data_IF_144344291265
#
_entry.id   IF_144344291265
#
_cell.length_a   1.000
_cell.length_b   1.000
_cell.length_c   1.000
_cell.angle_alpha   90.00
_cell.angle_beta   90.00
_cell.angle_gamma   90.00
#
_symmetry.space_group_name_H-M   'P 1'
#
loop_
_entity.id
_entity.type
_entity.pdbx_description
1 polymer ?
#
# COMPACT_ATOMS: atom_id res chain seq x y z
N UNK A 1 6.69 -5.47 -35.26
CA UNK A 1 6.36 -6.04 -33.81
C UNK A 1 4.88 -5.30 -34.93
N UNK A 2 3.93 -6.70 -34.22
CA UNK A 2 2.96 -6.77 -35.48
C UNK A 2 1.84 -5.85 -34.21
N UNK A 3 1.03 -4.84 -34.67
CA UNK A 3 -0.18 -4.45 -34.06
C UNK A 3 -1.29 -4.89 -33.41
N UNK A 4 -1.31 -6.67 -33.96
CA UNK A 4 -1.89 -7.45 -33.47
C UNK A 4 -1.52 -7.54 -31.33
N UNK A 5 -0.11 -7.75 -31.34
CA UNK A 5 0.27 -7.79 -30.01
C UNK A 5 -0.15 -6.82 -29.01
N UNK A 6 -0.43 -5.29 -30.01
CA UNK A 6 -0.51 -4.41 -28.51
C UNK A 6 -2.08 -4.42 -28.30
N UNK A 7 -2.92 -4.98 -29.35
CA UNK A 7 -4.47 -5.15 -29.32
C UNK A 7 -4.78 -6.05 -28.01
N UNK A 8 -4.13 -6.99 -28.04
CA UNK A 8 -4.21 -8.12 -27.42
C UNK A 8 -4.01 -7.95 -25.62
N UNK A 9 -2.65 -7.06 -25.42
CA UNK A 9 -2.73 -6.51 -24.21
C UNK A 9 -3.89 -5.60 -24.09
N UNK A 10 -4.15 -4.84 -24.94
CA UNK A 10 -5.10 -3.79 -24.77
C UNK A 10 -6.46 -4.68 -24.24
N UNK A 11 -6.69 -5.52 -25.01
CA UNK A 11 -7.94 -6.87 -24.90
C UNK A 11 -7.71 -7.42 -23.67
N UNK A 12 -6.69 -7.88 -22.69
CA UNK A 12 -6.61 -8.68 -21.79
C UNK A 12 -6.82 -7.71 -20.30
N UNK A 13 -6.25 -6.23 -20.64
CA UNK A 13 -6.51 -5.29 -20.22
C UNK A 13 -8.05 -5.20 -20.10
N UNK A 14 -8.74 -4.86 -21.16
CA UNK A 14 -10.07 -4.54 -21.27
C UNK A 14 -11.34 -5.82 -20.10
N UNK A 15 -10.77 -6.81 -20.89
CA UNK A 15 -11.44 -8.33 -20.34
C UNK A 15 -11.18 -8.37 -18.65
N UNK A 16 -10.11 -7.68 -18.34
CA UNK A 16 -9.88 -8.12 -16.70
C UNK A 16 -10.62 -6.24 -15.79
N UNK A 17 -10.72 -5.88 -16.89
CA UNK A 17 -11.54 -4.13 -16.99
C UNK A 17 -13.57 -4.89 -16.09
N UNK A 18 -13.56 -5.40 -17.62
CA UNK A 18 -14.75 -6.05 -18.03
C UNK A 18 -15.27 -7.00 -16.85
N UNK A 19 -14.47 -8.18 -16.70
CA UNK A 19 -14.70 -9.35 -15.19
C UNK A 19 -14.88 -8.24 -14.33
N UNK A 20 -13.92 -7.41 -13.89
CA UNK A 20 -13.98 -6.66 -12.39
C UNK A 20 -15.46 -5.30 -12.50
N UNK A 21 -16.02 -5.41 -13.96
CA UNK A 21 -17.01 -4.71 -14.37
C UNK A 21 -18.70 -5.28 -13.71
N UNK A 22 -18.21 -6.78 -14.19
CA UNK A 22 -19.84 -7.73 -14.47
C UNK A 22 -19.85 -8.04 -12.87
N UNK A 23 -18.95 -8.12 -12.28
CA UNK A 23 -19.09 -9.11 -10.93
C UNK A 23 -20.20 -8.19 -9.78
N UNK A 24 -19.59 -6.86 -9.83
CA UNK A 24 -20.45 -5.77 -8.86
C UNK A 24 -21.84 -6.13 -9.25
N UNK A 25 -22.61 -5.93 -10.49
CA UNK A 25 -23.66 -5.80 -10.89
C UNK A 25 -24.31 -7.33 -9.94
N UNK A 26 -24.04 -8.45 -10.09
CA UNK A 26 -24.60 -9.63 -9.19
C UNK A 26 -24.62 -9.79 -8.19
N UNK A 27 -23.52 -9.25 -7.42
CA UNK A 27 -23.58 -8.84 -5.85
C UNK A 27 -24.21 -7.84 -5.39
N UNK A 28 -24.46 -6.86 -6.22
CA UNK A 28 -24.87 -5.44 -4.99
C UNK A 28 -26.66 -5.96 -5.28
N UNK A 29 -27.27 -6.53 -6.28
CA UNK A 29 -28.54 -7.33 -6.20
C UNK A 29 -29.18 -8.35 -5.28
N UNK A 30 -28.13 -9.15 -5.22
CA UNK A 30 -27.50 -10.29 -4.00
C UNK A 30 -28.03 -9.12 -2.49
N UNK A 31 -27.01 -8.39 -2.18
CA UNK A 31 -27.01 -8.16 -0.93
C UNK A 31 -27.99 -7.32 -0.77
N UNK A 32 -28.29 -6.67 -1.59
CA UNK A 32 -29.86 -5.38 -1.35
C UNK A 32 -30.82 -6.21 -0.53
N UNK A 33 -31.24 -7.60 -1.49
CA UNK A 33 -32.52 -8.43 -0.99
C UNK A 33 -32.38 -8.77 0.27
N UNK A 34 -31.14 -8.94 0.95
CA UNK A 34 -30.88 -9.37 2.26
C UNK A 34 -30.94 -8.75 3.65
N UNK A 35 -31.55 -7.58 3.36
CA UNK A 35 -31.50 -6.33 4.68
C UNK A 35 -32.86 -6.96 5.54
N UNK A 36 -32.38 -7.71 6.66
CA UNK A 36 -33.60 -7.56 7.55
C UNK A 36 -33.77 -6.80 8.41
N UNK A 37 -34.95 -6.44 8.47
CA UNK A 37 -35.77 -5.77 8.86
C UNK A 37 -35.89 -5.59 10.52
N UNK A 38 -35.26 -4.49 10.84
CA UNK A 38 -34.77 -4.19 12.66
C UNK A 38 -36.33 -3.20 12.76
N UNK A 39 -36.74 -3.54 14.31
CA UNK A 39 -37.84 -2.69 14.24
C UNK A 39 -37.53 -1.10 14.57
N UNK A 40 -38.14 0.15 14.02
CA UNK A 40 -37.74 1.29 14.82
C UNK A 40 -37.97 1.55 16.01
N UNK A 41 -37.19 2.16 16.35
CA UNK A 41 -37.43 2.87 17.77
C UNK A 41 -36.61 4.33 17.38
N UNK A 42 -38.04 4.97 17.88
CA UNK A 42 -37.92 6.21 17.66
C UNK A 42 -36.56 7.23 17.83
N UNK A 43 -36.29 7.83 17.70
CA UNK A 43 -35.06 8.72 17.97
C UNK A 43 -35.16 10.20 17.27
N UNK A 44 -35.53 11.19 18.09
CA UNK A 44 -35.76 12.65 17.84
C UNK A 44 -34.34 12.97 17.56
N UNK A 45 -34.23 13.87 16.33
CA UNK A 45 -33.18 15.26 15.66
C UNK A 45 -31.74 14.85 15.97
N UNK A 46 -31.02 13.78 15.53
CA UNK A 46 -29.49 14.21 14.32
C UNK A 46 -29.61 14.44 13.35
N UNK A 47 -29.35 15.57 13.39
CA UNK A 47 -29.14 16.62 12.23
C UNK A 47 -28.21 15.60 10.79
N UNK A 48 -28.64 14.98 9.91
CA UNK A 48 -28.30 14.26 8.88
C UNK A 48 -27.27 15.42 8.30
N UNK A 49 -26.07 15.11 8.17
CA UNK A 49 -24.90 15.30 7.81
C UNK A 49 -25.31 14.94 6.15
N UNK A 50 -25.76 15.92 5.61
CA UNK A 50 -25.84 15.71 3.81
C UNK A 50 -24.56 15.26 3.37
N UNK A 51 -24.58 14.15 2.59
CA UNK A 51 -23.45 13.71 1.83
C UNK A 51 -23.08 14.56 1.17
N UNK A 52 -21.48 15.37 1.08
CA UNK A 52 -21.04 16.39 0.19
C UNK A 52 -20.86 15.70 -1.00
N UNK A 53 -21.52 16.36 -1.62
CA UNK A 53 -21.80 16.03 -3.39
C UNK A 53 -20.75 17.02 -3.54
N UNK A 54 -20.29 18.15 -3.10
CA UNK A 54 -19.39 18.92 -3.05
C UNK A 54 -17.87 18.01 -3.44
N UNK A 55 -17.64 17.84 -4.78
CA UNK A 55 -16.34 17.73 -5.43
C UNK A 55 -16.17 19.31 -5.60
N UNK A 56 -15.43 19.99 -4.96
CA UNK A 56 -14.82 21.31 -5.36
C UNK A 56 -13.27 21.10 -6.13
N UNK A 57 -13.50 20.92 -7.25
CA UNK A 57 -12.80 21.06 -7.91
C UNK A 57 -11.48 22.08 -7.91
N UNK A 58 -10.52 21.66 -7.14
CA UNK A 58 -9.56 22.48 -6.16
C UNK A 58 -8.91 22.75 -7.85
N UNK A 59 -8.89 23.74 -8.42
CA UNK A 59 -8.38 24.52 -10.06
C UNK A 59 -6.92 24.92 -9.43
N UNK A 60 -6.27 23.88 -9.08
CA UNK A 60 -4.57 24.00 -8.75
C UNK A 60 -4.25 25.11 -9.89
N UNK A 61 -3.05 26.23 -9.72
CA UNK A 61 -2.48 26.96 -10.70
C UNK A 61 -1.74 26.16 -11.16
N UNK A 62 -1.54 26.57 -12.40
CA UNK A 62 -0.44 25.81 -13.74
C UNK A 62 0.89 25.45 -12.86
N UNK A 63 1.51 26.60 -12.04
CA UNK A 63 2.71 26.15 -10.82
C UNK A 63 2.91 25.18 -10.12
N UNK A 64 1.82 24.55 -9.61
CA UNK A 64 1.82 23.61 -8.57
C UNK A 64 1.52 21.83 -9.41
N UNK A 65 1.18 22.09 -10.86
CA UNK A 65 1.75 20.58 -11.77
C UNK A 65 2.69 20.64 -12.52
N UNK A 66 3.38 21.83 -12.36
CA UNK A 66 4.81 21.95 -13.13
C UNK A 66 5.34 21.12 -11.75
N UNK A 67 5.30 21.66 -10.54
CA UNK A 67 6.24 21.31 -9.54
C UNK A 67 5.99 19.84 -9.66
N UNK A 68 4.64 18.98 -9.78
CA UNK A 68 4.97 17.64 -9.86
C UNK A 68 5.48 16.37 -11.02
N UNK A 69 5.75 17.38 -12.45
CA UNK A 69 6.09 17.11 -13.44
C UNK A 69 7.77 17.19 -12.86
N UNK A 70 8.27 17.99 -12.11
CA UNK A 70 9.79 17.96 -12.11
C UNK A 70 9.87 17.16 -10.94
N UNK A 71 8.96 16.93 -10.14
CA UNK A 71 9.40 15.82 -8.67
C UNK A 71 8.91 14.23 -9.46
N UNK A 72 8.16 14.43 -10.34
CA UNK A 72 8.75 12.95 -11.61
C UNK A 72 9.97 12.88 -11.78
N UNK A 73 10.03 13.69 -12.60
CA UNK A 73 12.02 13.77 -13.19
C UNK A 73 12.85 13.45 -12.22
N UNK A 74 12.83 14.49 -10.82
CA UNK A 74 13.79 14.26 -9.85
C UNK A 74 13.97 12.66 -9.51
N UNK A 75 12.24 12.37 -9.09
CA UNK A 75 12.40 10.94 -8.94
C UNK A 75 13.11 9.71 -9.62
N UNK A 76 13.09 9.80 -10.92
CA UNK A 76 13.28 8.76 -11.70
C UNK A 76 14.56 9.40 -11.82
N UNK A 77 15.37 10.17 -11.97
CA UNK A 77 16.74 11.01 -11.91
C UNK A 77 17.31 10.51 -11.03
N UNK A 78 16.62 10.49 -9.42
CA UNK A 78 17.49 9.59 -8.14
C UNK A 78 17.58 8.33 -8.66
N UNK A 79 16.58 7.47 -9.40
CA UNK A 79 16.47 6.26 -9.27
C UNK A 79 17.76 5.67 -10.32
N UNK A 80 17.87 6.65 -11.30
CA UNK A 80 18.89 6.11 -12.09
C UNK A 80 20.08 6.90 -12.09
N UNK A 81 20.07 7.94 -10.76
CA UNK A 81 21.47 7.84 -10.21
C UNK A 81 22.13 6.52 -9.62
N UNK A 82 21.32 5.97 -8.73
CA UNK A 82 21.75 5.28 -7.49
C UNK A 82 21.51 3.50 -8.82
N UNK A 83 21.29 3.54 -9.91
CA UNK A 83 21.21 2.84 -10.81
C UNK A 83 22.82 1.78 -10.81
N UNK A 84 23.22 0.60 -10.19
CA UNK A 84 24.31 -0.30 -10.24
C UNK A 84 24.73 -0.25 -12.31
N UNK A 85 23.73 -0.32 -12.97
CA UNK A 85 24.71 -0.54 -14.26
C UNK A 85 23.64 0.67 -15.22
N UNK A 86 23.47 1.94 -15.19
CA UNK A 86 22.93 2.87 -15.86
C UNK A 86 22.51 2.39 -17.30
N UNK A 87 23.20 1.81 -18.45
CA UNK A 87 23.01 1.37 -19.63
C UNK A 87 22.14 0.05 -19.80
N UNK A 88 22.28 -0.65 -18.77
CA UNK A 88 21.19 -1.95 -18.78
C UNK A 88 20.03 -1.56 -18.35
N UNK A 89 19.86 -0.37 -18.05
CA UNK A 89 18.07 -0.10 -17.90
C UNK A 89 16.88 0.08 -19.20
N UNK A 90 16.04 -1.13 -19.35
CA UNK A 90 15.29 -1.53 -20.30
C UNK A 90 14.18 0.15 -20.23
N UNK A 91 14.50 0.44 -21.55
CA UNK A 91 13.30 1.69 -21.97
C UNK A 91 11.62 1.05 -21.85
N UNK A 92 11.42 -0.31 -22.22
CA UNK A 92 10.90 -0.91 -22.26
C UNK A 92 9.97 -0.99 -20.68
N UNK A 93 10.87 -1.08 -19.96
CA UNK A 93 10.33 -1.26 -18.15
C UNK A 93 9.75 0.03 -18.10
N UNK A 94 10.27 1.29 -17.96
CA UNK A 94 10.58 2.49 -17.79
C UNK A 94 9.36 3.00 -18.53
N UNK A 95 9.03 2.47 -19.77
CA UNK A 95 7.74 3.34 -20.38
C UNK A 95 6.04 2.52 -19.97
N UNK A 96 6.97 1.65 -19.69
CA UNK A 96 5.24 0.56 -19.36
C UNK A 96 5.04 1.06 -17.96
N UNK A 97 6.25 0.81 -16.69
CA UNK A 97 6.00 1.10 -15.84
C UNK A 97 5.37 2.11 -15.14
N UNK A 98 5.67 3.72 -15.90
CA UNK A 98 5.09 5.03 -15.82
C UNK A 98 4.02 4.71 -16.68
N UNK A 99 3.98 3.96 -17.39
CA UNK A 99 2.65 4.70 -18.61
C UNK A 99 1.53 3.82 -17.81
N UNK A 100 1.81 2.87 -16.92
CA UNK A 100 0.52 1.73 -16.67
C UNK A 100 0.67 2.86 -15.39
N UNK A 101 1.13 3.19 -14.60
CA UNK A 101 0.97 3.99 -13.11
C UNK A 101 0.21 5.30 -14.03
N UNK A 102 0.66 5.85 -14.87
CA UNK A 102 -0.39 7.31 -15.59
C UNK A 102 -1.52 6.49 -15.92
N UNK A 103 -2.18 5.72 -16.04
CA UNK A 103 -3.08 5.19 -17.02
C UNK A 103 -3.83 4.85 -15.52
N UNK A 104 -3.58 4.29 -14.87
CA UNK A 104 -4.24 3.89 -13.29
C UNK A 104 -4.52 5.33 -12.55
N UNK A 105 -4.17 5.83 -12.71
CA UNK A 105 -4.15 7.38 -12.13
C UNK A 105 -5.12 8.32 -12.59
N UNK A 106 -5.25 8.24 -14.10
CA UNK A 106 -6.44 9.12 -14.92
C UNK A 106 -7.66 8.25 -14.96
N UNK A 107 -7.58 6.94 -14.82
CA UNK A 107 -8.70 6.09 -14.65
C UNK A 107 -9.18 6.22 -13.26
N UNK A 108 -8.69 6.20 -11.92
CA UNK A 108 -9.00 6.23 -10.83
C UNK A 108 -9.71 8.00 -10.47
N UNK A 109 -8.71 9.06 -10.67
CA UNK A 109 -8.80 10.31 -10.40
C UNK A 109 -10.18 11.08 -10.98
N UNK A 110 -9.71 10.71 -12.86
CA UNK A 110 -10.18 11.82 -13.71
C UNK A 110 -11.58 11.02 -14.17
N UNK A 111 -11.84 9.54 -14.81
CA UNK A 111 -12.47 9.34 -15.18
C UNK A 111 -13.44 9.06 -14.64
N UNK A 112 -14.82 9.48 -14.66
CA UNK A 112 -16.18 9.12 -13.56
C UNK A 112 -16.33 8.13 -13.56
N UNK A 113 -16.30 6.89 -14.44
CA UNK A 113 -17.02 5.26 -14.09
C UNK A 113 -15.71 4.64 -13.05
N UNK A 114 -14.00 5.13 -13.82
CA UNK A 114 -13.45 4.15 -12.54
C UNK A 114 -12.86 5.18 -11.47
N UNK A 115 -13.64 6.17 -10.97
CA UNK A 115 -13.58 6.60 -9.95
C UNK A 115 -14.39 6.35 -8.79
N UNK A 116 -16.16 6.00 -9.76
CA UNK A 116 -17.04 5.26 -9.25
C UNK A 116 -17.14 3.97 -9.11
N UNK A 117 -16.18 3.11 -9.38
CA UNK A 117 -16.10 1.44 -9.49
C UNK A 117 -15.23 2.30 -7.92
N UNK A 118 -14.13 2.82 -8.07
CA UNK A 118 -13.01 2.98 -7.12
C UNK A 118 -13.94 2.99 -5.89
N UNK A 119 -14.90 4.23 -5.76
CA UNK A 119 -15.82 4.53 -4.39
C UNK A 119 -16.55 3.38 -4.54
N UNK A 120 -17.06 2.28 -5.08
CA UNK A 120 -18.28 1.36 -4.20
C UNK A 120 -17.35 -0.05 -4.13
N UNK A 121 -16.10 0.13 -4.55
CA UNK A 121 -14.95 -0.70 -4.13
C UNK A 121 -14.70 -0.63 -2.48
N UNK A 122 -14.28 1.24 -2.63
CA UNK A 122 -13.94 1.62 -1.03
C UNK A 122 -15.14 1.29 0.02
N UNK A 123 -16.45 1.36 -0.43
CA UNK A 123 -17.76 1.78 -0.09
C UNK A 123 -17.84 -0.06 0.85
N UNK A 124 -17.60 -1.08 0.11
CA UNK A 124 -17.66 -2.28 0.10
C UNK A 124 -16.25 -3.09 1.04
N UNK A 125 -15.71 -2.43 1.37
CA UNK A 125 -14.43 -2.51 1.67
C UNK A 125 -14.21 -2.27 3.66
N UNK A 126 -14.97 -0.67 3.26
CA UNK A 126 -15.18 -0.24 4.35
C UNK A 126 -16.65 -0.96 5.33
N UNK A 127 -17.80 -1.38 4.74
CA UNK A 127 -18.52 -2.59 4.69
C UNK A 127 -18.17 -3.86 5.67
N UNK A 128 -17.62 -4.29 5.00
CA UNK A 128 -16.80 -5.54 5.43
C UNK A 128 -16.01 -5.67 6.40
N UNK A 129 -15.19 -4.23 6.79
CA UNK A 129 -14.72 -4.39 7.74
C UNK A 129 -15.44 -4.13 9.19
N UNK A 130 -16.55 -3.21 8.86
CA UNK A 130 -17.66 -2.75 10.00
C UNK A 130 -18.34 -3.89 10.44
N UNK A 131 -18.52 -4.90 10.08
CA UNK A 131 -18.78 -6.54 10.59
C UNK A 131 -17.56 -6.89 11.79
N UNK A 132 -16.75 -6.44 11.33
CA UNK A 132 -15.42 -6.86 12.85
C UNK A 132 -15.66 -6.43 14.29
N UNK A 133 -16.35 -5.03 13.84
CA UNK A 133 -16.91 -4.66 15.20
C UNK A 133 -18.04 -5.37 15.87
N UNK A 134 -18.59 -6.23 15.75
CA UNK A 134 -19.62 -7.38 15.90
C UNK A 134 -18.59 -8.65 16.82
N UNK A 135 -17.89 -8.49 16.37
CA UNK A 135 -16.80 -9.55 17.51
C UNK A 135 -16.11 -9.26 18.12
N UNK A 136 -15.43 -7.72 18.44
CA UNK A 136 -14.78 -7.07 19.12
C UNK A 136 -16.47 -6.98 20.35
N UNK A 137 -17.32 -6.44 19.78
CA UNK A 137 -18.56 -6.09 20.96
C UNK A 137 -19.08 -7.51 21.63
N UNK A 138 -19.05 -8.50 20.79
CA UNK A 138 -19.08 -10.04 21.37
C UNK A 138 -17.69 -9.85 22.42
N UNK A 139 -16.76 -9.71 22.12
CA UNK A 139 -15.71 -10.49 22.81
C UNK A 139 -15.24 -9.13 23.81
N UNK A 140 -15.21 -8.25 23.86
CA UNK A 140 -14.68 -7.28 24.61
C UNK A 140 -15.96 -6.13 25.46
N UNK A 141 -17.28 -6.49 25.11
CA UNK A 141 -18.36 -5.70 25.07
C UNK A 141 -18.75 -4.08 24.90
N UNK A 142 -18.40 -3.03 25.92
CA UNK A 142 -18.60 -1.80 25.26
C UNK A 142 -17.09 -1.45 25.39
N UNK A 143 -15.79 -1.74 25.64
CA UNK A 143 -14.73 -1.67 24.95
C UNK A 143 -14.54 -1.54 23.52
N UNK A 144 -15.53 -2.51 23.18
CA UNK A 144 -15.02 -3.17 21.65
C UNK A 144 -16.15 -2.41 20.51
N UNK A 145 -16.95 -1.70 21.13
CA UNK A 145 -18.39 -1.11 20.33
C UNK A 145 -17.57 0.16 19.22
N UNK A 146 -17.98 0.24 18.56
CA UNK A 146 -17.67 1.20 17.34
C UNK A 146 -18.00 2.33 17.93
N UNK A 147 -19.16 2.72 18.81
CA UNK A 147 -19.23 4.19 18.87
C UNK A 147 -19.46 3.96 20.79
N UNK A 148 -18.15 3.81 21.24
CA UNK A 148 -18.07 3.01 23.11
C UNK A 148 -18.47 5.17 23.50
N UNK A 149 -19.44 4.17 24.64
CA UNK A 149 -19.27 5.79 25.38
C UNK A 149 -17.68 6.37 26.19
N UNK A 150 -16.94 5.19 25.28
CA UNK A 150 -15.83 5.62 26.99
C UNK A 150 -14.95 6.34 25.57
N UNK A 151 -15.28 6.41 24.37
CA UNK A 151 -14.58 7.02 22.99
C UNK A 151 -13.76 6.18 21.95
N UNK A 152 -12.69 6.38 21.56
CA UNK A 152 -12.03 5.47 20.56
C UNK A 152 -10.92 4.59 21.76
N UNK A 153 -10.89 3.14 21.91
CA UNK A 153 -9.95 2.69 22.50
C UNK A 153 -9.70 1.42 21.74
N UNK A 154 -8.22 2.10 20.52
CA UNK A 154 -7.78 1.29 19.63
C UNK A 154 -7.31 0.29 19.75
N UNK A 155 -6.93 -0.46 20.86
CA UNK A 155 -6.65 -2.22 20.62
C UNK A 155 -7.51 -3.18 20.71
N UNK A 156 -9.20 -2.33 21.12
CA UNK A 156 -10.43 -3.16 21.32
C UNK A 156 -11.21 -3.05 20.17
N UNK A 157 -11.46 -1.74 19.67
CA UNK A 157 -12.08 -1.35 18.70
C UNK A 157 -11.45 -1.50 17.10
N UNK A 158 -10.09 -1.30 16.66
CA UNK A 158 -9.41 -1.46 15.58
C UNK A 158 -8.90 -2.50 15.49
N UNK A 159 -8.05 -2.81 16.06
CA UNK A 159 -6.99 -3.71 16.04
C UNK A 159 -7.77 -5.43 15.72
N UNK A 160 -8.94 -5.80 16.30
CA UNK A 160 -9.31 -6.83 15.70
C UNK A 160 -10.18 -7.05 14.12
N UNK A 161 -10.11 -5.94 13.76
CA UNK A 161 -10.21 -5.64 12.31
C UNK A 161 -9.15 -6.53 11.52
N UNK A 162 -7.92 -6.37 12.19
CA UNK A 162 -6.58 -7.22 11.44
C UNK A 162 -7.21 -8.70 11.42
N UNK A 163 -7.57 -9.29 12.54
CA UNK A 163 -8.22 -10.50 12.80
C UNK A 163 -8.46 -10.64 11.73
N UNK A 164 -10.01 -10.37 11.55
CA UNK A 164 -11.35 -10.64 11.07
C UNK A 164 -10.57 -10.39 9.40
N UNK A 165 -10.12 -9.70 8.85
CA UNK A 165 -9.72 -9.57 8.12
C UNK A 165 -8.62 -10.42 7.18
N UNK A 166 -7.35 -10.88 8.20
CA UNK A 166 -6.46 -12.21 7.91
C UNK A 166 -7.59 -13.38 7.49
N UNK A 167 -8.51 -13.59 8.68
CA UNK A 167 -9.48 -14.94 8.17
C UNK A 167 -10.00 -14.94 6.92
N UNK A 168 -10.61 -13.52 6.19
CA UNK A 168 -11.23 -13.44 5.19
C UNK A 168 -10.17 -13.66 4.15
N UNK A 169 -9.42 -13.33 4.21
CA UNK A 169 -8.30 -13.17 3.45
C UNK A 169 -7.75 -14.86 3.00
N UNK A 170 -7.84 -15.38 4.20
CA UNK A 170 -7.50 -16.87 4.03
C UNK A 170 -8.21 -17.58 3.63
N UNK A 171 -9.59 -17.28 3.57
CA UNK A 171 -11.01 -17.91 2.93
C UNK A 171 -10.76 -18.07 1.50
N UNK A 172 -10.48 -16.73 1.14
CA UNK A 172 -11.19 -16.21 -0.40
C UNK A 172 -9.13 -16.83 -0.82
N UNK A 173 -8.21 -17.08 -0.24
CA UNK A 173 -7.28 -17.91 -1.01
C UNK A 173 -7.54 -19.27 -1.30
N UNK A 174 -8.14 -19.79 0.05
CA UNK A 174 -8.68 -21.06 0.36
C UNK A 174 -9.73 -21.79 -0.89
N UNK A 175 -10.62 -20.57 -1.05
CA UNK A 175 -11.49 -20.63 -2.17
C UNK A 175 -10.78 -20.46 -3.64
N UNK A 176 -9.75 -20.23 -4.06
CA UNK A 176 -8.69 -19.85 -5.29
C UNK A 176 -9.43 -18.66 -5.90
N UNK A 177 -10.12 -17.58 -5.26
CA UNK A 177 -10.80 -15.79 -5.71
C UNK A 177 -9.19 -15.42 -5.94
N UNK A 178 -8.35 -15.39 -5.06
CA UNK A 178 -7.43 -14.51 -4.92
C UNK A 178 -6.56 -14.93 -5.80
N UNK A 179 -6.23 -16.62 -6.13
CA UNK A 179 -5.06 -16.80 -7.04
C UNK A 179 -5.64 -16.28 -8.66
N UNK A 180 -7.03 -16.24 -8.97
CA UNK A 180 -7.10 -16.06 -10.21
C UNK A 180 -6.83 -14.12 -10.65
N UNK A 181 -7.11 -13.51 -9.37
CA UNK A 181 -6.82 -12.00 -9.26
C UNK A 181 -5.30 -12.33 -9.08
N UNK A 182 -4.79 -12.12 -8.42
CA UNK A 182 -2.95 -12.85 -8.61
C UNK A 182 -2.04 -13.33 -9.99
N UNK A 183 -2.93 -13.87 -10.07
CA UNK A 183 -2.46 -14.24 -11.83
C UNK A 183 -3.22 -13.53 -12.66
N UNK A 184 -4.00 -12.91 -12.62
CA UNK A 184 -4.40 -12.00 -14.21
C UNK A 184 -3.10 -10.73 -13.80
N UNK A 185 -2.72 -10.15 -12.74
CA UNK A 185 -2.33 -9.20 -12.73
C UNK A 185 -0.67 -9.41 -13.26
N UNK A 186 -0.45 -10.43 -12.80
CA UNK A 186 1.14 -11.50 -12.88
C UNK A 186 1.40 -11.13 -14.25
N UNK A 187 0.09 -11.94 -15.04
CA UNK A 187 0.52 -11.69 -16.61
C UNK A 187 0.36 -10.97 -17.47
N UNK A 188 -0.57 -9.39 -16.91
CA UNK A 188 -0.73 -8.19 -17.33
C UNK A 188 0.83 -7.68 -17.17
N UNK A 189 1.65 -7.56 -15.91
CA UNK A 189 2.78 -7.34 -15.77
C UNK A 189 4.03 -7.76 -16.70
N UNK A 190 4.53 -8.87 -16.47
CA UNK A 190 4.97 -9.78 -17.26
C UNK A 190 4.77 -9.28 -18.97
N UNK A 191 3.58 -9.63 -19.87
CA UNK A 191 3.51 -9.45 -20.90
C UNK A 191 3.91 -7.77 -21.17
N UNK A 192 3.55 -7.13 -20.24
CA UNK A 192 3.54 -5.62 -20.77
C UNK A 192 5.21 -4.90 -20.80
N UNK A 193 5.57 -5.31 -19.38
CA UNK A 193 7.33 -5.34 -19.17
C UNK A 193 8.38 -6.07 -19.19
N UNK A 194 7.71 -7.09 -19.72
CA UNK A 194 8.61 -8.23 -19.89
C UNK A 194 9.30 -8.72 -18.62
N UNK A 195 9.08 -8.37 -17.31
CA UNK A 195 9.71 -9.31 -16.38
C UNK A 195 9.19 -10.42 -16.16
N UNK A 196 9.50 -11.47 -15.37
CA UNK A 196 9.99 -12.34 -15.34
C UNK A 196 8.75 -13.43 -14.76
N UNK A 197 7.99 -14.19 -14.53
CA UNK A 197 6.80 -15.04 -14.46
C UNK A 197 6.74 -14.96 -13.13
N UNK A 198 8.07 -15.09 -12.27
CA UNK A 198 7.81 -15.42 -10.93
C UNK A 198 8.43 -13.70 -10.20
N UNK A 199 8.73 -12.95 -10.83
CA UNK A 199 8.64 -11.59 -10.28
C UNK A 199 7.53 -10.87 -10.20
N UNK A 200 6.65 -10.95 -11.49
CA UNK A 200 5.75 -10.75 -11.57
C UNK A 200 4.93 -11.08 -10.89
N UNK A 201 4.67 -12.34 -10.82
CA UNK A 201 3.86 -12.82 -9.47
C UNK A 201 4.17 -12.20 -8.10
N UNK A 202 4.68 -11.96 -7.48
CA UNK A 202 5.25 -11.90 -6.15
C UNK A 202 4.92 -10.93 -6.18
N UNK A 203 4.84 -9.73 -7.39
CA UNK A 203 4.66 -8.35 -6.93
C UNK A 203 3.20 -8.23 -7.17
N UNK A 204 2.28 -8.88 -8.17
CA UNK A 204 1.04 -9.22 -7.84
C UNK A 204 0.37 -9.18 -6.55
N UNK A 205 0.88 -10.82 -5.97
CA UNK A 205 0.97 -11.03 -4.69
C UNK A 205 0.68 -9.82 -3.78
N UNK A 206 1.91 -9.09 -3.37
CA UNK A 206 2.19 -8.14 -2.38
C UNK A 206 1.08 -7.02 -2.96
N UNK A 207 0.19 -6.84 -3.71
CA UNK A 207 -1.07 -5.84 -3.67
C UNK A 207 -2.02 -6.25 -2.47
N UNK A 208 -1.78 -7.59 -2.21
CA UNK A 208 -2.81 -8.39 -1.09
C UNK A 208 -1.94 -9.14 0.18
N UNK A 209 -0.83 -9.41 0.11
CA UNK A 209 -0.30 -10.09 0.97
C UNK A 209 1.08 -9.20 1.86
N UNK A 210 1.28 -9.52 2.71
CA UNK A 210 2.22 -9.13 3.11
C UNK A 210 3.80 -9.39 2.95
N UNK A 211 5.31 -8.59 2.99
CA UNK A 211 6.27 -8.62 2.73
C UNK A 211 7.00 -10.04 2.80
N UNK A 212 6.61 -10.92 4.07
CA UNK A 212 7.02 -12.19 4.25
C UNK A 212 6.16 -13.58 3.35
N UNK A 213 4.99 -12.82 3.22
CA UNK A 213 3.94 -13.83 2.34
C UNK A 213 3.62 -13.92 1.22
N UNK A 214 4.07 -12.89 0.29
CA UNK A 214 4.22 -12.74 -1.38
C UNK A 214 5.15 -13.74 -1.82
N UNK A 215 6.61 -13.62 -0.98
CA UNK A 215 7.31 -14.70 -1.71
C UNK A 215 7.29 -15.94 -1.70
N UNK A 216 6.08 -16.72 -0.42
CA UNK A 216 5.68 -18.10 -0.57
C UNK A 216 5.44 -18.46 -2.24
N UNK A 217 4.28 -17.88 -2.10
CA UNK A 217 4.42 -17.56 -4.17
C UNK A 217 5.27 -18.71 -5.14
N UNK A 218 6.42 -17.56 -5.05
CA UNK A 218 7.87 -17.79 -5.93
C UNK A 218 8.60 -18.57 -4.97
N UNK A 219 8.20 -19.37 -4.02
CA UNK A 219 9.48 -20.31 -2.87
C UNK A 219 9.92 -20.92 -3.87
N UNK A 220 9.87 -21.78 -4.90
CA UNK A 220 10.60 -22.92 -5.44
C UNK A 220 11.88 -21.89 -6.12
N UNK A 221 11.67 -21.08 -6.91
CA UNK A 221 12.04 -19.87 -7.60
C UNK A 221 13.31 -19.50 -7.21
N UNK A 222 13.25 -19.01 -5.81
CA UNK A 222 13.81 -17.79 -4.81
C UNK A 222 15.42 -18.47 -5.05
N UNK A 223 16.28 -19.67 -4.62
CA UNK A 223 17.42 -20.33 -4.69
C UNK A 223 17.78 -19.51 -6.01
N UNK A 224 17.01 -19.66 -7.11
CA UNK A 224 17.84 -19.46 -8.58
C UNK A 224 17.33 -18.49 -9.44
N UNK A 225 16.93 -17.44 -8.32
CA UNK A 225 16.33 -15.97 -9.10
C UNK A 225 17.81 -14.62 -9.32
N UNK A 226 17.87 -14.40 -9.79
CA UNK A 226 19.05 -13.39 -10.63
C UNK A 226 18.51 -12.13 -9.46
N UNK A 227 19.51 -11.46 -9.53
CA UNK A 227 19.87 -10.58 -8.28
C UNK A 227 19.17 -9.25 -8.66
N UNK A 228 18.46 -8.98 -10.03
CA UNK A 228 17.51 -8.15 -10.45
C UNK A 228 15.95 -8.75 -9.67
N UNK A 229 16.12 -9.42 -9.94
CA UNK A 229 14.52 -10.54 -9.92
C UNK A 229 14.55 -10.81 -8.15
N UNK A 230 15.48 -10.67 -7.21
CA UNK A 230 15.98 -10.87 -5.53
C UNK A 230 15.23 -9.29 -5.83
N UNK A 231 16.37 -8.37 -5.92
CA UNK A 231 15.84 -6.93 -5.87
C UNK A 231 14.37 -6.58 -6.35
N UNK A 232 13.25 -7.37 -7.12
CA UNK A 232 12.29 -7.02 -7.30
C UNK A 232 11.51 -7.52 -6.09
N UNK A 233 11.53 -8.71 -5.83
CA UNK A 233 10.76 -9.28 -4.80
C UNK A 233 11.07 -8.22 -3.06
N UNK A 234 12.23 -8.15 -3.46
CA UNK A 234 12.36 -7.08 -1.56
C UNK A 234 11.54 -6.04 -2.32
N UNK A 235 11.66 -5.30 -3.26
CA UNK A 235 11.20 -3.77 -3.58
C UNK A 235 9.65 -4.13 -3.43
N UNK A 236 9.27 -5.12 -4.05
CA UNK A 236 7.56 -5.15 -3.77
C UNK A 236 7.51 -5.82 -2.45
N UNK A 237 8.01 -6.41 -1.18
CA UNK A 237 7.72 -6.19 0.44
C UNK A 237 7.78 -4.72 0.55
N UNK A 238 8.66 -4.05 0.38
CA UNK A 238 9.00 -2.74 0.62
C UNK A 238 7.72 -1.72 0.38
N UNK A 239 7.38 -1.77 -0.81
CA UNK A 239 6.07 -0.41 -1.54
C UNK A 239 4.58 -1.11 -1.72
N UNK A 240 4.46 -2.35 -1.02
CA UNK A 240 2.98 -2.28 -0.73
C UNK A 240 2.48 -2.94 0.81
N UNK A 241 1.53 -2.43 1.21
CA UNK A 241 1.11 -2.94 2.37
C UNK A 241 0.19 -4.01 2.49
N UNK A 242 0.21 -4.77 3.17
CA UNK A 242 -0.96 -5.66 3.75
C UNK A 242 -2.24 -5.48 3.38
N UNK A 243 -3.02 -6.10 2.59
CA UNK A 243 -4.46 -6.30 3.22
C UNK A 243 -5.37 -6.22 4.58
N UNK A 244 -4.61 -6.71 5.48
CA UNK A 244 -5.03 -7.15 6.43
C UNK A 244 -4.49 -5.76 7.98
N UNK A 245 -3.32 -4.86 6.76
CA UNK A 245 -3.22 -3.74 7.76
C UNK A 245 -3.65 -2.72 7.32
N UNK A 246 -3.86 -2.86 5.76
CA UNK A 246 -4.71 -1.50 5.41
C UNK A 246 -6.19 -1.36 6.24
N UNK A 247 -6.91 -2.55 6.77
CA UNK A 247 -8.03 -2.16 7.26
C UNK A 247 -7.60 -1.38 8.95
N UNK A 248 -6.64 -0.95 9.61
CA UNK A 248 -6.20 -0.48 10.60
C UNK A 248 -5.95 1.00 9.69
N UNK A 249 -5.48 1.28 8.57
CA UNK A 249 -5.44 2.94 8.30
C UNK A 249 -6.32 3.23 8.13
N UNK A 250 -8.13 2.34 7.81
CA UNK A 250 -8.96 2.70 6.78
C UNK A 250 -10.06 3.26 8.42
N UNK A 251 -9.34 2.33 9.21
CA UNK A 251 -10.04 2.70 10.93
C UNK A 251 -9.48 3.97 11.31
N UNK A 252 -8.19 4.17 11.20
CA UNK A 252 -8.17 6.17 11.18
C UNK A 252 -8.16 6.90 10.45
N UNK A 253 -9.35 6.67 9.45
CA UNK A 253 -9.90 7.59 9.25
C UNK A 253 -8.98 7.91 7.36
N UNK A 254 -8.41 7.04 7.37
CA UNK A 254 -7.73 6.84 5.48
C UNK A 254 -8.69 6.20 4.96
N UNK A 255 -8.98 6.89 3.67
CA UNK A 255 -10.24 6.67 2.64
C UNK A 255 -9.54 5.58 1.88
N UNK A 256 -10.72 3.97 2.08
CA UNK A 256 -9.99 3.11 1.61
C UNK A 256 -9.36 3.41 0.07
N UNK A 257 -10.78 4.06 -0.97
CA UNK A 257 -10.47 4.18 -2.18
C UNK A 257 -8.66 4.85 -2.47
N UNK A 258 -8.53 5.44 -1.62
CA UNK A 258 -6.91 5.75 -2.08
C UNK A 258 -6.02 5.01 -1.58
N UNK A 259 -6.50 4.17 -0.72
CA UNK A 259 -5.58 3.19 -0.25
C UNK A 259 -5.47 1.98 -1.55
N UNK A 260 -6.51 1.86 -1.94
CA UNK A 260 -6.77 0.65 -3.04
C UNK A 260 -5.90 1.09 -4.09
N UNK A 261 -5.85 2.12 -4.20
CA UNK A 261 -5.47 3.12 -5.69
C UNK A 261 -4.01 2.86 -5.70
N UNK A 262 -3.73 3.53 -4.27
CA UNK A 262 -2.15 3.52 -3.75
C UNK A 262 -1.41 2.03 -4.26
N UNK A 263 -1.78 1.27 -4.14
CA UNK A 263 -1.02 -0.40 -3.68
C UNK A 263 -1.18 -1.05 -5.26
N UNK A 264 -2.67 -0.71 -5.93
CA UNK A 264 -2.65 -1.07 -7.31
C UNK A 264 -1.43 -0.26 -8.44
N UNK A 265 -1.38 1.22 -8.48
CA UNK A 265 -0.80 1.97 -9.06
C UNK A 265 0.45 1.65 -8.65
N UNK A 266 0.73 1.37 -7.09
CA UNK A 266 2.30 0.89 -7.08
C UNK A 266 3.15 -0.24 -7.66
N UNK A 267 2.50 -0.92 -8.09
CA UNK A 267 2.90 -2.03 -8.37
C UNK A 267 3.34 -2.40 -9.69
N UNK A 268 3.22 -1.73 -10.81
CA UNK A 268 4.28 -1.12 -11.84
C UNK A 268 5.50 -0.57 -11.76
N UNK A 269 5.67 0.44 -10.93
CA UNK A 269 5.99 1.22 -10.55
C UNK A 269 7.40 0.89 -9.66
N UNK A 270 7.05 -0.57 -8.62
CA UNK A 270 8.01 -1.48 -7.92
C UNK A 270 8.64 -2.14 -8.98
N UNK A 271 8.26 -2.86 -10.12
CA UNK A 271 8.86 -3.88 -11.26
C UNK A 271 9.87 -2.43 -12.21
N UNK A 272 8.99 -1.27 -11.89
CA UNK A 272 9.95 0.16 -12.71
C UNK A 272 11.46 0.26 -12.32
N UNK A 273 10.93 0.62 -10.38
CA UNK A 273 12.13 1.19 -9.73
C UNK A 273 13.03 0.26 -9.42
N UNK A 274 12.78 -0.94 -9.44
CA UNK A 274 13.50 -1.91 -8.62
C UNK A 274 14.53 -2.37 -10.04
N UNK A 275 14.54 -2.65 -11.50
CA UNK A 275 14.90 -2.88 -12.70
C UNK A 275 15.65 -1.43 -12.83
N UNK A 276 15.17 -0.10 -12.20
CA UNK A 276 16.23 1.08 -13.00
C UNK A 276 17.70 0.83 -12.08
N UNK A 277 17.46 0.64 -10.34
CA UNK A 277 18.04 0.50 -9.18
C UNK A 277 19.14 -0.61 -9.63
N UNK A 278 18.79 -1.70 -9.96
CA UNK A 278 19.39 -3.08 -10.24
C UNK A 278 18.61 -3.42 -11.13
N UNK A 279 19.71 -3.22 -12.73
CA UNK A 279 18.57 -3.93 -14.11
C UNK A 279 19.04 -5.12 -14.44
N UNK A 280 18.08 -5.61 -14.69
CA UNK A 280 18.47 -7.24 -15.25
C UNK A 280 19.75 -7.39 -16.24
N UNK A 281 20.33 -8.18 -16.05
CA UNK A 281 21.79 -8.54 -16.73
C UNK A 281 22.28 -9.85 -17.52
N UNK A 282 21.14 -10.57 -16.35
CA UNK A 282 21.16 -11.99 -16.45
C UNK A 282 20.39 -12.44 -17.05
N UNK A 283 19.82 -14.15 -17.46
CA UNK A 283 18.65 -14.42 -18.04
C UNK A 283 17.60 -15.29 -16.92
N UNK A 284 16.48 -14.64 -16.28
CA UNK A 284 15.65 -15.31 -14.98
C UNK A 284 15.31 -16.19 -15.95
N UNK A 285 15.26 -17.36 -14.88
CA UNK A 285 14.81 -18.96 -15.26
C UNK A 285 13.29 -18.86 -15.69
N UNK A 286 12.60 -17.69 -15.37
CA UNK A 286 11.25 -17.92 -15.82
C UNK A 286 10.66 -16.58 -16.40
N UNK A 287 11.76 -16.02 -17.68
CA UNK A 287 11.19 -15.80 -18.24
C UNK A 287 11.18 -16.08 -19.46
N UNK A 288 9.38 -15.46 -19.98
CA UNK A 288 8.27 -15.59 -20.16
C UNK A 288 7.04 -16.50 -20.01
N UNK A 289 7.54 -16.70 -18.36
CA UNK A 289 6.12 -16.74 -17.46
C UNK A 289 6.27 -17.96 -16.66
N UNK A 290 5.52 -18.84 -16.11
CA UNK A 290 5.22 -19.31 -15.08
C UNK A 290 3.98 -20.40 -14.73
N UNK A 291 4.08 -21.33 -14.65
CA UNK A 291 2.71 -22.04 -14.56
C UNK A 291 2.54 -21.76 -12.82
N UNK A 292 1.58 -20.79 -12.61
CA UNK A 292 1.41 -20.32 -11.54
C UNK A 292 0.54 -21.70 -10.55
N UNK A 293 1.03 -22.59 -9.85
CA UNK A 293 0.63 -23.82 -8.76
C UNK A 293 0.80 -22.68 -7.51
N UNK A 294 0.08 -22.00 -6.78
CA UNK A 294 0.08 -21.65 -5.72
C UNK A 294 -0.51 -22.64 -4.41
N UNK A 295 0.34 -23.61 -3.53
CA UNK A 295 -0.37 -24.50 -2.95
C UNK A 295 -1.29 -24.32 -2.25
N UNK A 296 -2.25 -24.83 -2.43
CA UNK A 296 -3.48 -25.41 -0.82
C UNK A 296 -3.05 -25.92 -0.10
N UNK A 297 -2.63 -24.98 1.10
CA UNK A 297 -1.77 -25.72 2.44
C UNK A 297 -3.11 -25.99 3.33
N UNK A 298 -4.09 -25.66 3.53
CA UNK A 298 -5.54 -25.83 4.32
C UNK A 298 -6.22 -26.87 3.82
N UNK A 299 -6.73 -27.67 4.73
CA UNK A 299 -7.91 -28.99 4.53
C UNK A 299 -9.10 -28.49 3.92
N UNK A 300 -9.89 -27.59 4.94
CA UNK A 300 -11.00 -26.58 4.09
C UNK A 300 -11.41 -25.47 4.74
N UNK A 301 -12.11 -25.15 4.57
CA UNK A 301 -12.31 -23.39 4.52
C UNK A 301 -12.38 -23.19 6.24
N UNK A 302 -12.85 -24.17 6.83
CA UNK A 302 -12.61 -23.36 8.32
C UNK A 302 -11.38 -23.69 9.12
N UNK A 303 -10.18 -24.77 8.37
CA UNK A 303 -8.84 -24.73 8.73
C UNK A 303 -8.42 -23.58 8.23
N UNK A 304 -8.50 -23.14 7.02
CA UNK A 304 -8.16 -21.84 6.37
C UNK A 304 -8.74 -20.85 7.39
N UNK A 305 -9.91 -20.90 7.50
CA UNK A 305 -10.68 -19.76 8.99
C UNK A 305 -9.29 -19.32 9.87
N UNK A 306 -9.32 -20.37 10.34
CA UNK A 306 -8.62 -20.64 11.74
C UNK A 306 -7.21 -20.36 11.79
N UNK A 307 -6.49 -20.77 10.44
CA UNK A 307 -4.84 -20.33 10.36
C UNK A 307 -4.65 -19.05 10.07
N UNK A 308 -5.77 -18.26 9.52
CA UNK A 308 -5.86 -16.74 8.97
C UNK A 308 -6.30 -15.90 10.17
N UNK A 309 -7.41 -16.50 11.31
CA UNK A 309 -7.69 -15.90 12.47
C UNK A 309 -6.05 -16.03 13.30
N UNK A 310 -5.28 -17.01 13.73
CA UNK A 310 -4.02 -17.30 14.06
C UNK A 310 -3.16 -16.23 13.74
N UNK A 311 -2.89 -16.24 12.31
CA UNK A 311 -1.77 -14.83 11.87
C UNK A 311 -2.28 -13.64 11.89
N UNK A 312 -3.54 -12.94 12.30
CA UNK A 312 -4.43 -12.21 12.03
C UNK A 312 -3.91 -11.88 13.93
N UNK A 313 -4.06 -12.61 14.68
CA UNK A 313 -3.82 -12.41 16.15
C UNK A 313 -2.38 -12.23 16.25
N UNK A 314 -1.67 -13.38 15.46
CA UNK A 314 -0.21 -12.79 15.80
C UNK A 314 0.23 -11.45 15.35
N UNK A 315 -0.38 -10.87 14.16
CA UNK A 315 -0.30 -9.39 13.64
C UNK A 315 -0.33 -8.26 14.38
N UNK A 316 -1.89 -8.50 15.20
CA UNK A 316 -2.57 -7.14 15.51
C UNK A 316 -1.52 -7.16 17.13
N UNK A 317 -1.18 -8.63 17.70
CA UNK A 317 -0.52 -8.31 18.99
C UNK A 317 1.28 -7.99 18.97
N UNK A 318 2.18 -8.08 17.66
CA UNK A 318 3.13 -7.53 17.13
C UNK A 318 2.48 -6.22 17.06
N UNK A 319 2.09 -5.65 16.37
CA UNK A 319 1.56 -3.94 16.12
C UNK A 319 1.40 -3.54 17.41
N UNK A 320 0.69 -4.08 18.59
CA UNK A 320 0.37 -3.32 19.38
C UNK A 320 1.46 -3.16 20.60
N UNK A 321 2.57 -3.99 20.47
CA UNK A 321 3.80 -3.78 21.15
C UNK A 321 5.06 -2.97 20.98
N UNK A 322 4.64 -3.07 18.98
CA UNK A 322 5.74 -2.10 18.35
C UNK A 322 4.79 -0.46 18.52
N UNK A 323 3.78 -0.47 18.56
CA UNK A 323 3.13 0.95 19.22
C UNK A 323 3.45 1.40 20.16
N UNK A 324 3.62 0.69 21.29
CA UNK A 324 3.89 1.03 22.33
C UNK A 324 5.43 1.15 22.98
N UNK A 325 5.90 0.52 22.39
CA UNK A 325 7.40 0.11 22.38
C UNK A 325 7.87 1.60 21.61
N UNK A 326 7.17 1.89 20.09
CA UNK A 326 8.11 3.06 19.63
C UNK A 326 7.64 4.17 19.67
N UNK A 327 6.43 4.38 20.06
CA UNK A 327 5.74 5.59 20.64
C UNK A 327 6.35 6.21 22.12
N UNK A 328 6.90 5.10 22.88
CA UNK A 328 7.72 5.75 24.26
C UNK A 328 9.03 5.88 23.67
N UNK A 329 9.48 4.92 22.79
CA UNK A 329 10.95 5.37 22.15
C UNK A 329 11.04 7.39 21.72
N UNK A 330 10.15 7.48 20.91
CA UNK A 330 9.66 8.41 20.21
C UNK A 330 10.23 9.75 21.30
N UNK A 331 8.90 8.99 22.14
CA UNK A 331 8.47 10.49 23.52
C UNK A 331 9.65 10.41 24.18
N UNK A 332 10.58 9.59 24.80
CA UNK A 332 11.68 9.57 25.34
C UNK A 332 13.10 10.71 24.01
N UNK A 333 13.01 10.37 23.35
CA UNK A 333 13.49 11.01 22.17
C UNK A 333 13.31 12.30 22.34
N UNK A 334 11.77 12.99 21.94
CA UNK A 334 11.30 14.16 22.37
C UNK A 334 11.83 14.55 23.35
N UNK A 335 11.64 14.24 24.48
CA UNK A 335 12.25 14.49 25.87
C UNK A 335 13.33 15.15 26.16
N UNK A 336 14.57 14.28 25.41
CA UNK A 336 15.81 14.95 25.64
C UNK A 336 15.88 15.97 24.39
N UNK A 337 15.32 16.14 23.34
CA UNK A 337 15.66 17.20 22.13
C UNK A 337 14.54 17.87 23.34
N UNK A 338 13.63 18.37 23.59
CA UNK A 338 12.78 18.97 24.61
C UNK A 338 13.86 20.05 25.39
N UNK A 339 14.38 19.10 26.07
CA UNK A 339 16.06 19.44 27.34
C UNK A 339 16.83 20.33 26.70
N UNK A 340 17.29 19.80 25.69
CA UNK A 340 18.54 20.94 24.68
C UNK A 340 17.52 22.25 24.01
N UNK A 341 16.79 22.00 23.75
CA UNK A 341 15.93 23.13 23.39
C UNK A 341 15.65 24.23 23.97
N UNK A 342 15.55 23.95 25.78
CA UNK A 342 15.15 24.26 26.69
C UNK A 342 16.52 25.76 27.10
N UNK A 343 17.53 24.91 26.51
CA UNK A 343 18.73 25.68 26.60
C UNK A 343 19.44 26.75 25.74
N UNK A 344 18.95 25.68 24.57
CA UNK A 344 19.58 26.03 23.29
C UNK A 344 18.05 26.63 22.27
N UNK A 345 18.02 27.52 21.81
CA UNK A 345 16.02 27.93 21.82
C UNK A 345 16.32 27.58 20.09
N UNK A 346 17.97 27.38 19.30
CA UNK A 346 17.45 27.04 17.99
C UNK A 346 17.93 25.87 17.37
N UNK A 347 17.75 24.65 18.90
CA UNK A 347 17.83 23.33 18.58
C UNK A 347 16.66 22.64 18.30
N UNK A 348 16.04 22.13 17.63
CA UNK A 348 14.64 21.16 17.12
C UNK A 348 14.37 21.02 18.64
N UNK A 349 13.08 21.37 18.70
CA UNK A 349 11.90 20.55 19.99
C UNK A 349 11.40 18.92 19.72
N UNK A 350 11.72 18.48 18.55
CA UNK A 350 11.35 17.34 18.35
C UNK A 350 11.85 16.62 17.06
N UNK A 351 12.18 15.07 17.27
CA UNK A 351 12.56 14.74 16.46
C UNK A 351 11.69 14.71 14.84
N UNK A 352 10.65 14.64 14.95
CA UNK A 352 9.10 15.07 13.85
C UNK A 352 9.53 16.88 13.65
N UNK A 353 10.34 17.45 13.95
CA UNK A 353 10.58 18.90 13.34
C UNK A 353 11.71 18.32 12.83
N UNK A 354 12.92 17.63 13.02
CA UNK A 354 14.14 17.33 12.08
C UNK A 354 13.75 16.45 10.61
N UNK A 355 12.89 15.78 10.83
CA UNK A 355 12.59 14.93 10.22
C UNK A 355 11.57 15.43 8.94
N UNK A 356 10.78 16.48 9.79
CA UNK A 356 9.90 17.75 8.64
C UNK A 356 10.98 18.61 7.82
N UNK A 357 12.32 19.14 8.49
CA UNK A 357 13.63 19.70 7.49
C UNK A 357 13.44 19.05 6.67
N UNK A 358 14.35 17.42 6.75
CA UNK A 358 14.90 16.83 5.78
C UNK A 358 14.25 16.76 5.01
N UNK A 359 12.80 15.77 5.28
CA UNK A 359 11.63 15.93 3.80
C UNK A 359 11.41 16.51 3.48
N UNK A 360 10.75 18.02 3.86
CA UNK A 360 10.23 18.74 3.40
C UNK A 360 10.17 19.66 1.59
N UNK A 361 11.78 19.46 1.38
CA UNK A 361 11.59 19.38 0.25
C UNK A 361 11.46 18.31 -1.12
N UNK A 362 11.46 17.01 -0.34
CA UNK A 362 10.63 16.03 -0.96
C UNK A 362 9.10 16.14 -0.94
N UNK A 363 8.45 16.30 0.34
CA UNK A 363 6.93 16.19 0.33
C UNK A 363 6.94 17.84 -1.24
N UNK A 364 7.61 18.64 -0.96
CA UNK A 364 7.29 19.81 -1.81
C UNK A 364 7.25 19.19 -3.72
N UNK A 365 8.79 18.75 -3.64
CA UNK A 365 8.66 18.42 -5.15
C UNK A 365 7.67 17.06 -5.83
N UNK A 366 6.99 16.63 -4.56
CA UNK A 366 5.56 15.24 -4.91
C UNK A 366 4.41 16.27 -5.00
N UNK A 367 4.41 18.05 -4.88
CA UNK A 367 3.40 18.56 -5.44
C UNK A 367 2.64 18.57 -4.20
N UNK A 368 3.02 18.91 -2.74
CA UNK A 368 2.36 18.86 -1.53
C UNK A 368 2.57 20.70 -1.53
N UNK A 369 1.50 21.73 -1.22
CA UNK A 369 1.74 23.18 -0.67
C UNK A 369 2.76 23.37 0.35
N UNK A 370 3.46 24.00 -0.22
CA UNK A 370 4.38 24.63 0.74
C UNK A 370 4.20 24.89 2.53
N UNK A 371 3.23 24.83 2.42
CA UNK A 371 2.87 25.23 3.73
C UNK A 371 2.72 23.91 4.88
N UNK A 372 2.05 23.53 4.21
CA UNK A 372 1.88 21.79 4.58
C UNK A 372 2.94 20.58 3.96
N UNK A 373 4.09 21.11 3.95
CA UNK A 373 5.35 20.15 3.31
C UNK A 373 6.41 19.91 4.52
N UNK A 374 6.07 20.98 5.86
CA UNK A 374 6.84 20.30 6.79
C UNK A 374 6.17 19.13 7.36
N UNK A 375 4.76 19.52 7.80
CA UNK A 375 3.88 18.34 7.93
C UNK A 375 4.10 16.60 7.57
N UNK A 376 3.89 17.17 6.43
CA UNK A 376 3.86 15.75 5.32
C UNK A 376 5.07 14.98 4.98
N UNK A 377 6.28 15.88 5.26
CA UNK A 377 7.63 15.56 5.23
C UNK A 377 7.88 14.84 6.76
N UNK A 378 7.48 15.23 7.56
CA UNK A 378 7.62 14.54 9.03
C UNK A 378 7.07 13.37 8.85
N UNK A 379 5.79 13.21 8.78
CA UNK A 379 5.22 12.11 8.41
C UNK A 379 5.84 10.93 7.28
N UNK A 380 6.53 11.35 6.13
CA UNK A 380 7.47 10.80 5.54
C UNK A 380 9.20 10.26 6.04
N UNK A 381 9.14 10.96 7.01
CA UNK A 381 10.75 10.97 8.03
C UNK A 381 10.07 9.32 8.88
N UNK A 382 9.28 9.30 10.02
CA UNK A 382 8.35 8.67 10.52
C UNK A 382 8.26 7.42 9.48
N UNK A 383 7.68 7.73 8.44
CA UNK A 383 7.57 6.00 8.39
C UNK A 383 9.05 5.20 7.87
N UNK A 384 9.99 6.36 7.51
CA UNK A 384 11.51 5.75 6.96
C UNK A 384 11.88 4.90 8.43
N UNK A 385 11.96 6.04 9.02
CA UNK A 385 12.91 5.78 10.71
C UNK A 385 11.97 4.73 10.90
N UNK A 386 10.80 4.85 11.93
CA UNK A 386 10.13 3.87 12.35
C UNK A 386 9.39 3.39 11.67
N UNK A 387 7.98 3.40 11.18
CA UNK A 387 6.91 2.42 9.79
C UNK A 387 5.85 3.47 9.69
N UNK A 388 5.35 2.96 8.94
CA UNK A 388 4.39 3.87 7.96
C UNK A 388 3.15 3.65 8.95
N UNK A 389 2.68 2.38 9.71
CA UNK A 389 1.70 2.34 10.65
C UNK A 389 1.69 3.69 11.74
N UNK A 390 2.41 3.94 12.23
CA UNK A 390 2.35 5.09 13.00
C UNK A 390 2.38 6.42 12.45
N UNK A 391 3.27 6.69 11.04
CA UNK A 391 2.74 7.82 10.35
C UNK A 391 0.98 8.05 9.64
N UNK A 392 0.64 7.00 9.74
CA UNK A 392 -0.96 6.84 9.75
C UNK A 392 -1.67 6.76 10.67
N UNK A 393 -1.25 6.95 11.52
CA UNK A 393 -2.03 7.40 12.86
C UNK A 393 -1.79 8.83 12.60
N UNK A 394 -0.80 9.24 12.72
CA UNK A 394 -0.29 10.66 12.84
C UNK A 394 -0.86 11.43 11.51
N UNK A 395 -1.26 10.89 10.46
CA UNK A 395 -2.09 11.07 9.55
C UNK A 395 -3.32 11.74 9.63
N UNK A 396 -4.15 10.21 10.10
CA UNK A 396 -5.83 10.15 10.31
C UNK A 396 -6.32 11.32 10.59
N UNK A 397 -5.44 12.22 12.44
CA UNK A 397 -6.12 12.95 13.04
C UNK A 397 -6.04 14.76 12.00
N UNK A 398 -5.36 14.61 11.21
CA UNK A 398 -4.65 15.49 10.05
C UNK A 398 -5.71 16.25 9.03
N UNK A 399 -6.47 15.08 8.67
CA UNK A 399 -7.44 15.29 7.59
C UNK A 399 -8.63 16.84 7.24
N UNK A 400 -8.69 17.01 8.51
CA UNK A 400 -9.41 18.25 9.28
C UNK A 400 -8.23 19.41 8.80
N UNK A 401 -7.30 19.60 8.89
CA UNK A 401 -6.10 20.97 8.80
C UNK A 401 -5.57 20.98 7.52
N UNK A 402 -5.09 19.69 7.07
CA UNK A 402 -4.16 19.50 5.80
C UNK A 402 -5.36 19.73 5.18
N UNK A 403 -4.37 20.48 3.22
CA UNK A 403 -4.90 20.63 2.44
C UNK A 403 -5.64 19.02 1.77
N UNK A 404 -6.40 19.05 0.98
CA UNK A 404 -7.40 17.74 1.12
C UNK A 404 -6.26 17.07 -0.16
N UNK A 405 -5.64 17.90 -1.45
CA UNK A 405 -4.14 16.98 -1.66
C UNK A 405 -3.08 17.09 -1.14
N UNK A 406 -2.77 17.93 -0.28
CA UNK A 406 -1.80 17.18 0.73
C UNK A 406 -2.18 15.83 1.46
N UNK A 407 -3.13 15.76 1.91
CA UNK A 407 -3.44 14.10 2.36
C UNK A 407 -3.85 13.53 1.76
N UNK A 408 -4.12 13.95 0.47
CA UNK A 408 -4.03 12.64 -0.30
C UNK A 408 -2.47 12.34 -1.01
N UNK A 409 -1.88 13.08 -1.12
CA UNK A 409 -0.36 12.98 -1.33
C UNK A 409 0.42 11.89 -0.55
N UNK A 410 0.10 12.81 0.79
CA UNK A 410 0.59 11.26 2.10
C UNK A 410 0.12 10.23 2.24
N UNK A 411 -1.03 10.39 1.79
CA UNK A 411 -1.94 9.20 1.99
C UNK A 411 -0.98 8.23 0.86
N UNK A 412 -1.00 8.04 -0.49
CA UNK A 412 -0.20 7.69 -1.34
C UNK A 412 1.31 7.07 -1.11
N UNK A 413 2.02 8.09 -0.40
CA UNK A 413 3.50 8.38 -0.07
C UNK A 413 3.97 7.28 0.67
N UNK A 414 2.72 7.77 1.84
CA UNK A 414 3.10 6.31 2.87
C UNK A 414 2.57 4.94 2.93
N UNK A 415 1.73 4.52 1.40
CA UNK A 415 1.46 3.47 1.26
C UNK A 415 2.47 2.60 0.96
N UNK A 416 3.45 1.96 1.69
CA UNK A 416 4.26 1.12 2.01
C UNK A 416 5.01 0.29 3.29
N UNK A 417 5.59 -0.30 3.12
CA UNK A 417 6.62 -0.91 4.32
C UNK A 417 8.07 -1.00 4.29
N UNK A 418 8.46 0.32 3.14
CA UNK A 418 9.65 0.81 3.32
C UNK A 418 10.88 1.76 4.07
N UNK A 419 11.05 1.07 5.37
CA UNK A 419 11.24 1.30 6.19
C UNK A 419 12.49 0.16 6.99
N UNK A 420 13.04 0.97 7.77
CA UNK A 420 14.63 0.24 8.44
C UNK A 420 14.53 -1.28 9.07
N UNK A 421 12.90 -1.34 9.36
CA UNK A 421 12.94 -2.20 10.25
C UNK A 421 12.14 -3.56 9.33
N UNK A 422 12.12 -3.14 8.28
CA UNK A 422 11.20 -4.18 7.32
C UNK A 422 12.48 -4.87 6.12
N UNK A 423 13.62 -3.86 6.77
CA UNK A 423 14.89 -4.87 6.00
C UNK A 423 15.20 -6.06 6.42
N UNK A 424 15.34 -5.71 8.35
CA UNK A 424 15.53 -7.04 9.03
C UNK A 424 14.34 -8.16 8.76
N UNK A 425 13.13 -7.83 8.49
CA UNK A 425 11.98 -8.53 8.37
C UNK A 425 11.84 -9.49 7.16
N UNK A 426 12.09 -8.37 5.88
CA UNK A 426 12.88 -9.60 4.55
C UNK A 426 14.26 -10.42 4.60
N UNK A 427 14.79 -10.07 5.51
CA UNK A 427 16.25 -10.39 5.33
C UNK A 427 15.68 -12.49 6.34
N UNK A 428 15.18 -11.84 7.25
CA UNK A 428 14.51 -13.00 8.00
C UNK A 428 13.71 -13.83 7.42
N UNK A 429 12.52 -13.01 6.84
CA UNK A 429 11.03 -14.05 6.05
C UNK A 429 11.65 -14.24 4.67
N UNK A 430 12.22 -13.82 3.90
CA UNK A 430 12.70 -14.21 2.52
C UNK A 430 14.22 -14.98 2.11
N UNK A 431 14.91 -14.95 3.73
CA UNK A 431 15.98 -15.84 3.72
C UNK A 431 15.32 -17.12 4.92
N UNK A 432 14.66 -17.31 5.06
CA UNK A 432 13.98 -18.74 5.69
C UNK A 432 13.55 -19.40 4.61
N UNK A 433 13.35 -19.01 3.75
CA UNK A 433 13.09 -19.82 2.47
C UNK A 433 14.01 -20.18 1.64
N UNK A 434 14.98 -19.14 1.53
CA UNK A 434 16.19 -19.71 0.67
C UNK A 434 17.79 -19.26 1.40
N UNK A 435 18.16 -19.75 2.31
CA UNK A 435 19.06 -19.68 3.16
C UNK A 435 20.24 -19.25 2.36
N UNK A 436 20.61 -19.35 1.39
CA UNK A 436 21.40 -19.84 0.70
C UNK A 436 22.00 -18.20 0.13
N UNK A 437 20.25 -17.55 0.22
CA UNK A 437 20.51 -15.96 -0.50
C UNK A 437 20.75 -14.78 0.67
N UNK A 438 20.69 -15.35 2.15
CA UNK A 438 20.83 -14.39 2.94
C UNK A 438 21.38 -13.07 2.94
N UNK A 439 22.57 -13.22 2.33
CA UNK A 439 23.90 -12.66 1.83
C UNK A 439 23.38 -11.54 1.07
N UNK A 440 23.16 -12.11 -0.16
CA UNK A 440 22.23 -11.07 -1.44
C UNK A 440 20.97 -10.04 -0.68
N UNK A 441 20.44 -10.67 0.19
CA UNK A 441 19.17 -9.81 0.75
C UNK A 441 19.67 -8.66 1.66
N UNK A 442 20.53 -9.44 2.66
CA UNK A 442 21.44 -7.76 3.10
C UNK A 442 21.65 -7.10 2.56
N UNK A 443 22.85 -7.15 0.93
CA UNK A 443 23.19 -6.23 0.18
C UNK A 443 22.26 -5.58 -0.53
N UNK A 444 20.85 -5.96 -0.57
CA UNK A 444 20.26 -5.60 -1.77
C UNK A 444 18.94 -4.64 -0.39
N UNK A 445 19.04 -5.15 0.69
CA UNK A 445 17.59 -4.45 1.56
C UNK A 445 18.27 -2.94 1.86
N UNK A 446 18.29 -2.45 1.57
CA UNK A 446 18.95 -0.65 1.88
C UNK A 446 18.28 -0.43 0.73
N UNK A 447 18.70 -0.99 -0.57
CA UNK A 447 18.10 -0.68 -2.09
C UNK A 447 16.98 -0.65 -2.29
N UNK A 448 16.70 -2.44 -1.71
CA UNK A 448 15.26 -2.25 -1.91
C UNK A 448 14.16 -1.11 -1.56
N UNK A 449 15.13 -0.77 -0.25
CA UNK A 449 13.90 0.04 1.13
C UNK A 449 14.02 1.07 -0.02
N UNK A 450 14.79 2.05 -0.56
CA UNK A 450 14.83 3.26 -1.30
C UNK A 450 13.57 3.01 -2.42
N UNK A 451 14.05 2.08 -3.28
CA UNK A 451 13.47 1.56 -4.50
C UNK A 451 11.69 1.52 -4.22
N UNK A 452 11.74 0.63 -3.13
CA UNK A 452 9.86 0.89 -2.42
C UNK A 452 9.67 2.50 -2.42
N UNK A 453 10.59 3.05 -1.34
CA UNK A 453 10.41 4.28 -1.24
C UNK A 453 10.43 5.40 -2.56
N UNK A 454 10.97 5.03 -3.57
CA UNK A 454 10.89 5.91 -4.55
C UNK A 454 9.35 5.40 -5.77
N UNK A 455 9.20 3.87 -5.56
CA UNK A 455 8.24 3.76 -6.22
C UNK A 455 6.67 4.24 -5.76
N UNK A 456 6.47 4.76 -4.23
CA UNK A 456 5.51 5.09 -3.09
C UNK A 456 5.36 6.22 -4.00
N UNK A 457 6.31 7.67 -3.99
CA UNK A 457 6.83 8.55 -4.12
C UNK A 457 6.43 9.20 -5.42
N UNK A 458 6.53 8.32 -6.53
CA UNK A 458 6.12 8.32 -7.65
C UNK A 458 4.14 8.61 -8.30
N UNK A 459 4.03 7.51 -7.32
CA UNK A 459 2.56 7.22 -7.45
C UNK A 459 2.25 8.10 -6.46
N UNK A 460 2.33 8.80 -5.74
CA UNK A 460 1.94 10.13 -4.86
C UNK A 460 1.78 11.17 -5.63
N UNK A 461 2.95 11.23 -6.41
CA UNK A 461 3.28 12.21 -7.62
C UNK A 461 2.50 12.41 -8.61
N UNK A 462 2.31 11.41 -9.55
CA UNK A 462 1.09 11.53 -10.17
C UNK A 462 0.09 11.35 -9.50
N UNK A 463 -0.84 10.89 -8.37
CA UNK A 463 -1.77 11.25 -8.15
C UNK A 463 -2.05 13.08 -7.42
N UNK A 464 -0.99 13.59 -7.31
CA UNK A 464 -0.84 15.16 -7.07
C UNK A 464 -0.78 15.51 -7.91
N UNK A 465 -0.71 15.18 -8.98
CA UNK A 465 -0.32 15.82 -10.57
C UNK A 465 -2.00 16.14 -11.00
N UNK A 466 -2.71 14.84 -11.48
CA UNK A 466 -4.08 14.97 -11.17
C UNK A 466 -5.30 15.31 -10.67
N UNK A 467 -5.00 15.28 -9.64
CA UNK A 467 -5.89 16.02 -8.46
C UNK A 467 -6.39 17.39 -8.82
#
# INVERSE_FOLDING_TARGET
MSWRRVGFAFAVTFVCALVVFTLPRFVFNTVSGAMVQTPAQDTTKAQAATPDTGATTVSRSLGSRLTGIFGLVMILGIGVALSRNRRAISPRVVAWGLGSQFVFAILVLRWEQGRNFFMGLGALVTTILNFSYAGSEFVFGEIGKQHSSLGVVFAFQIMPAIIFVSALFAIMYYLGIMQVVVKALAVAMNKSMGSSGAESLNVAASIFMGQTEAPLTIRPFLPRMTRSELMTVMTAGMAHVSGSIMAAYIAFGIEARHLLTAVIMTAPGTIMMAKILEPETEVPETLGGVKVEIPRTDVNVLDAAARGTGEGLHLMLNVIAMLISFIALIALINGGFGLVHHYVAWFPESLQTVLGWIFRPIAWVMGVPWHDSGTVGALLGERMVINEFIAYAHLGPLKASLDPVSFTIATFALCGFANLSSIGIEIGGIGALATERKHDLARLGLRAMIAGTLANFLSATLAGMLL
#
